data_IF_677933955365
#
_entry.id   IF_677933955365
#
_cell.length_a   1.000
_cell.length_b   1.000
_cell.length_c   1.000
_cell.angle_alpha   90.00
_cell.angle_beta   90.00
_cell.angle_gamma   90.00
#
_symmetry.space_group_name_H-M   'P 1'
#
loop_
_entity.id
_entity.type
_entity.pdbx_description
1 polymer ?
#
# COMPACT_ATOMS: atom_id res chain seq x y z
N UNK A 1 7.89 37.65 -31.08
CA UNK A 1 7.85 36.69 -29.64
C UNK A 1 6.47 36.33 -29.91
N UNK A 2 5.46 35.32 -29.98
CA UNK A 2 4.67 35.15 -30.15
C UNK A 2 4.29 34.63 -28.87
N UNK A 3 3.95 35.26 -28.09
CA UNK A 3 2.43 34.75 -26.95
C UNK A 3 1.64 33.58 -26.86
N UNK A 4 1.76 32.44 -26.35
CA UNK A 4 1.02 31.54 -26.52
C UNK A 4 -0.58 32.05 -26.05
N UNK A 5 -1.79 31.92 -26.75
CA UNK A 5 -3.42 32.44 -27.14
C UNK A 5 -3.51 31.80 -25.48
N UNK A 6 -5.06 32.42 -24.88
CA UNK A 6 -5.32 32.23 -23.65
C UNK A 6 -6.29 30.51 -23.58
N UNK A 7 -6.43 30.43 -25.16
CA UNK A 7 -6.88 28.64 -25.21
C UNK A 7 -5.81 27.91 -25.22
N UNK A 8 -4.53 27.91 -25.37
CA UNK A 8 -3.49 27.09 -25.31
C UNK A 8 -3.20 26.97 -23.72
N UNK A 9 -3.37 27.76 -23.09
CA UNK A 9 -3.50 27.93 -21.77
C UNK A 9 -4.35 27.24 -21.35
N UNK A 10 -5.68 27.19 -21.48
CA UNK A 10 -6.98 26.20 -21.70
C UNK A 10 -6.70 24.54 -21.17
N UNK A 11 -6.27 24.58 -22.57
CA UNK A 11 -6.11 23.28 -23.09
C UNK A 11 -4.63 23.02 -22.43
N UNK A 12 -3.89 22.98 -22.07
CA UNK A 12 -2.72 22.29 -20.84
C UNK A 12 -3.18 22.09 -19.54
N UNK A 13 -4.23 23.92 -19.14
CA UNK A 13 -4.95 23.38 -17.70
C UNK A 13 -5.43 21.78 -18.02
N UNK A 14 -6.51 21.68 -18.92
CA UNK A 14 -7.78 20.27 -18.90
C UNK A 14 -7.04 19.23 -18.85
N UNK A 15 -5.73 18.92 -19.72
CA UNK A 15 -5.02 17.60 -19.79
C UNK A 15 -4.10 17.77 -18.96
N UNK A 16 -3.94 18.63 -17.85
CA UNK A 16 -3.45 18.16 -16.66
C UNK A 16 -4.04 17.92 -15.43
N UNK A 17 -5.08 18.84 -15.54
CA UNK A 17 -6.14 18.58 -14.71
C UNK A 17 -6.46 16.53 -14.73
N UNK A 18 -6.89 16.26 -15.77
CA UNK A 18 -7.63 15.09 -16.92
C UNK A 18 -6.37 14.38 -16.44
N UNK A 19 -5.22 14.54 -16.56
CA UNK A 19 -4.11 13.39 -16.18
C UNK A 19 -3.80 13.43 -14.46
N UNK A 20 -4.18 14.26 -13.58
CA UNK A 20 -3.98 14.12 -12.26
C UNK A 20 -5.32 13.18 -12.04
N UNK A 21 -6.75 13.24 -12.32
CA UNK A 21 -7.53 12.42 -12.24
C UNK A 21 -7.32 11.14 -12.38
N UNK A 22 -6.53 10.58 -13.60
CA UNK A 22 -6.57 9.48 -14.03
C UNK A 22 -5.26 8.56 -13.01
N UNK A 23 -4.59 9.75 -12.94
CA UNK A 23 -3.64 8.69 -11.55
C UNK A 23 -4.22 8.54 -10.13
N UNK A 24 -4.88 9.62 -9.83
CA UNK A 24 -5.86 9.60 -8.63
C UNK A 24 -6.71 8.33 -8.45
N UNK A 25 -7.86 8.05 -9.73
CA UNK A 25 -8.12 6.74 -9.62
C UNK A 25 -7.54 5.66 -9.86
N UNK A 26 -6.79 5.69 -10.21
CA UNK A 26 -6.17 4.81 -10.29
C UNK A 26 -5.13 4.15 -9.19
N UNK A 27 -5.38 5.15 -8.38
CA UNK A 27 -5.12 5.00 -6.51
C UNK A 27 -6.23 4.41 -6.04
N UNK A 28 -7.31 4.53 -6.51
CA UNK A 28 -8.51 4.32 -5.85
C UNK A 28 -9.48 3.20 -6.20
N UNK A 29 -8.51 2.59 -7.66
CA UNK A 29 -9.26 1.50 -7.95
C UNK A 29 -8.45 -0.08 -7.57
N UNK A 30 -9.22 -0.44 -6.23
CA UNK A 30 -9.00 -1.23 -5.14
C UNK A 30 -8.24 -2.14 -5.67
N UNK A 31 -7.06 -2.39 -5.13
CA UNK A 31 -6.64 -3.70 -5.30
C UNK A 31 -7.27 -4.40 -4.28
N UNK A 32 -7.51 -6.14 -4.59
CA UNK A 32 -7.94 -7.04 -3.74
C UNK A 32 -7.79 -6.28 -1.96
N UNK A 33 -8.93 -6.11 -1.45
CA UNK A 33 -8.68 -5.85 0.17
C UNK A 33 -7.58 -6.53 1.18
N UNK A 34 -7.25 -7.78 0.63
CA UNK A 34 -6.58 -8.35 1.28
C UNK A 34 -6.13 -9.08 0.12
N UNK A 35 -4.53 -8.87 0.14
CA UNK A 35 -3.54 -9.57 -0.51
C UNK A 35 -2.46 -10.38 0.17
N UNK A 36 -2.42 -11.55 0.26
CA UNK A 36 -1.65 -12.39 0.67
C UNK A 36 -0.10 -12.89 -1.04
N UNK A 37 0.71 -12.97 0.03
CA UNK A 37 1.77 -13.13 -0.55
C UNK A 37 2.89 -13.73 -0.79
N UNK A 38 3.24 -15.13 -0.50
CA UNK A 38 4.05 -16.30 -0.23
C UNK A 38 5.55 -15.94 -0.27
N UNK A 39 6.17 -15.87 0.48
CA UNK A 39 7.62 -15.91 0.04
C UNK A 39 8.65 -17.33 0.54
N UNK A 40 8.39 -18.85 -0.23
CA UNK A 40 8.39 -19.62 0.74
C UNK A 40 9.93 -20.04 0.74
N UNK A 41 10.95 -19.26 -0.36
CA UNK A 41 12.55 -18.98 0.14
C UNK A 41 12.70 -18.36 1.39
N UNK A 42 11.62 -17.76 1.90
CA UNK A 42 12.29 -16.76 3.37
C UNK A 42 11.64 -17.67 4.41
N UNK A 43 10.67 -18.90 4.10
CA UNK A 43 9.39 -19.50 4.97
C UNK A 43 8.46 -18.25 5.62
N UNK A 44 8.03 -17.30 4.96
CA UNK A 44 7.33 -16.15 4.90
C UNK A 44 5.93 -15.93 3.37
N UNK A 45 4.60 -15.81 4.79
CA UNK A 45 3.53 -14.96 3.87
C UNK A 45 3.49 -13.84 4.37
N UNK A 46 3.44 -12.67 3.79
CA UNK A 46 2.94 -11.38 3.51
C UNK A 46 1.56 -10.93 3.49
N UNK A 47 0.77 -10.31 4.42
CA UNK A 47 -0.61 -9.65 4.52
C UNK A 47 -0.57 -8.49 4.10
N UNK A 48 -1.12 -8.55 3.37
CA UNK A 48 -1.43 -6.45 3.25
C UNK A 48 -2.93 -6.09 3.18
N UNK A 49 -3.63 -5.24 3.64
CA UNK A 49 -5.38 -4.85 3.38
C UNK A 49 -5.14 -3.48 3.27
N UNK A 50 -5.98 -3.12 1.85
CA UNK A 50 -5.78 -1.56 1.35
C UNK A 50 -4.50 -1.11 0.28
N UNK A 51 -3.62 -2.15 0.79
CA UNK A 51 -2.28 -2.16 0.02
C UNK A 51 -1.55 -2.00 1.09
N UNK A 52 -1.96 -1.77 2.25
CA UNK A 52 -1.19 -1.47 3.78
C UNK A 52 -0.75 -2.80 4.21
N UNK A 53 0.76 -3.02 4.46
CA UNK A 53 1.29 -3.87 4.99
C UNK A 53 0.86 -4.25 6.74
N UNK A 54 -0.08 -5.66 6.74
CA UNK A 54 -0.97 -5.94 8.36
C UNK A 54 -0.03 -6.64 8.86
N UNK A 55 0.17 -7.48 8.06
CA UNK A 55 0.69 -8.91 9.25
C UNK A 55 1.68 -10.14 8.79
N UNK A 56 2.63 -10.90 8.77
CA UNK A 56 3.28 -11.49 8.02
C UNK A 56 3.54 -12.89 8.90
N UNK A 57 2.77 -14.08 8.08
CA UNK A 57 3.22 -15.79 8.97
C UNK A 57 4.52 -15.96 8.73
N UNK A 58 5.52 -16.15 9.59
CA UNK A 58 6.87 -16.64 9.56
C UNK A 58 6.71 -17.94 10.15
N UNK A 59 7.75 -18.88 9.61
CA UNK A 59 8.12 -20.45 9.90
C UNK A 59 9.74 -20.42 9.55
N UNK A 60 10.39 -19.93 10.49
CA UNK A 60 11.56 -20.24 10.22
C UNK A 60 12.05 -21.77 11.11
N UNK A 61 12.92 -22.59 10.87
CA UNK A 61 13.21 -23.97 11.35
C UNK A 61 13.88 -23.99 12.79
N UNK A 62 14.51 -22.89 12.69
CA UNK A 62 14.86 -22.62 14.28
C UNK A 62 13.99 -21.84 15.38
N UNK A 63 12.57 -21.76 14.78
CA UNK A 63 11.49 -21.37 16.10
C UNK A 63 10.28 -22.55 15.87
N UNK A 64 10.64 -23.04 17.36
CA UNK A 64 9.46 -24.34 17.62
C UNK A 64 8.02 -24.00 17.21
N UNK A 65 7.81 -22.77 16.88
CA UNK A 65 6.41 -22.79 16.38
C UNK A 65 6.44 -21.42 15.57
N UNK A 66 5.65 -21.28 14.36
CA UNK A 66 5.32 -20.45 13.32
C UNK A 66 4.96 -18.91 14.33
N UNK A 67 5.06 -17.92 13.82
CA UNK A 67 4.30 -16.44 14.76
C UNK A 67 3.65 -15.74 13.42
N UNK A 68 2.85 -14.43 14.14
CA UNK A 68 2.43 -13.43 13.27
C UNK A 68 3.51 -11.85 13.97
N UNK A 69 3.98 -11.43 12.86
CA UNK A 69 4.56 -10.62 13.34
C UNK A 69 5.17 -9.36 12.34
N UNK A 70 5.30 -8.11 12.29
CA UNK A 70 4.64 -7.34 13.27
C UNK A 70 3.12 -7.74 13.25
N UNK A 71 2.30 -7.82 14.19
CA UNK A 71 0.52 -7.56 14.32
C UNK A 71 0.62 -5.69 14.60
N UNK A 72 -0.61 -5.44 13.37
CA UNK A 72 -1.09 -3.56 13.52
C UNK A 72 -2.13 -3.73 13.45
N UNK A 73 -2.68 -2.72 14.25
CA UNK A 73 -4.22 -1.81 13.94
C UNK A 73 -4.58 -1.61 12.56
N UNK A 74 -5.79 -1.61 11.97
CA UNK A 74 -6.04 -0.92 10.90
C UNK A 74 -5.52 0.63 10.35
N UNK A 75 -5.39 1.08 12.04
CA UNK A 75 -4.25 2.31 11.19
C UNK A 75 -2.98 2.08 11.33
N UNK A 76 -2.53 1.35 11.56
CA UNK A 76 -1.13 0.66 11.08
C UNK A 76 -0.19 0.52 12.01
N UNK A 77 -0.29 1.05 13.70
CA UNK A 77 0.32 0.89 15.36
C UNK A 77 0.68 -0.68 14.91
N UNK A 78 1.99 -0.44 15.10
CA UNK A 78 2.45 -1.88 15.57
C UNK A 78 1.92 -2.17 17.20
N UNK A 79 1.53 -3.36 17.50
CA UNK A 79 1.24 -3.91 18.35
C UNK A 79 2.48 -4.62 19.00
N UNK A 80 2.91 -4.70 20.59
CA UNK A 80 4.18 -5.35 20.96
C UNK A 80 3.38 -5.86 22.32
N UNK A 81 3.91 -7.07 22.39
CA UNK A 81 3.21 -7.76 23.82
C UNK A 81 3.37 -6.70 25.22
N UNK A 82 3.73 -5.75 25.22
CA UNK A 82 4.02 -4.28 26.26
C UNK A 82 2.58 -4.43 27.02
N UNK A 83 2.10 -5.12 27.84
CA UNK A 83 1.15 -3.75 28.91
C UNK A 83 2.16 -2.38 29.08
N UNK A 84 1.75 -1.39 28.62
CA UNK A 84 1.88 0.11 29.00
C UNK A 84 0.89 -0.20 30.47
N UNK A 85 1.16 -0.68 31.58
CA UNK A 85 0.78 -0.40 33.23
C UNK A 85 1.32 1.60 33.61
#
# INVERSE_FOLDING_TARGET
>A
MRVPSVAGYLALFVLSASLAIYVAARQYAGGDPIRVTPDEAANRVDISIDGKPFTSYIWPEKLAKPVLYPLRTAKGTVITRGSSG
#
